data_IF_186405471071
#
_entry.id   IF_186405471071
#
_cell.length_a   1.000
_cell.length_b   1.000
_cell.length_c   1.000
_cell.angle_alpha   90.00
_cell.angle_beta   90.00
_cell.angle_gamma   90.00
#
_symmetry.space_group_name_H-M   'P 1'
#
loop_
_entity.id
_entity.type
_entity.pdbx_description
1 polymer ?
#
# COMPACT_ATOMS: atom_id res chain seq x y z
N UNK A 1 0.29 -12.30 -12.97
CA UNK A 1 0.54 -11.05 -11.37
C UNK A 1 -1.08 -10.51 -11.37
N UNK A 2 -1.44 -10.18 -9.95
CA UNK A 2 -3.24 -9.68 -9.73
C UNK A 2 -3.14 -8.39 -9.99
N UNK A 3 -4.16 -8.18 -10.93
CA UNK A 3 -4.55 -6.39 -11.45
C UNK A 3 -4.42 -5.56 -10.04
N UNK A 4 -4.70 -6.09 -8.54
CA UNK A 4 -5.13 -5.53 -7.32
C UNK A 4 -3.58 -5.28 -6.94
N UNK A 5 -2.19 -6.18 -6.87
CA UNK A 5 -1.24 -6.13 -6.35
C UNK A 5 -0.71 -4.38 -7.40
N UNK A 6 -1.15 -4.92 -8.62
CA UNK A 6 -0.65 -3.42 -9.62
C UNK A 6 -1.08 -2.45 -9.35
N UNK A 7 -2.19 -1.95 -8.74
CA UNK A 7 -3.13 -0.50 -8.41
C UNK A 7 -2.78 -0.16 -7.29
N UNK A 8 -2.03 -1.85 -6.61
CA UNK A 8 -2.20 -0.95 -4.97
C UNK A 8 -0.36 -0.22 -5.07
N UNK A 9 0.25 -1.45 -5.90
CA UNK A 9 1.82 -0.60 -6.02
C UNK A 9 1.89 0.90 -6.46
N UNK A 10 0.84 1.18 -7.85
CA UNK A 10 0.81 2.44 -8.30
C UNK A 10 -0.25 3.06 -7.51
N UNK A 11 -1.00 2.97 -6.78
CA UNK A 11 -1.45 3.76 -6.11
C UNK A 11 -0.65 4.54 -5.01
N UNK A 12 0.25 3.85 -4.21
CA UNK A 12 1.93 3.77 -3.38
C UNK A 12 2.39 4.77 -3.78
N UNK A 13 2.78 4.62 -5.27
CA UNK A 13 3.54 5.75 -5.82
C UNK A 13 3.32 6.96 -6.05
N UNK A 14 1.72 7.39 -6.17
CA UNK A 14 1.60 8.37 -6.92
C UNK A 14 0.90 8.95 -5.84
N UNK A 15 0.11 8.69 -4.83
CA UNK A 15 -0.35 9.02 -3.66
C UNK A 15 0.60 10.10 -3.11
N UNK A 16 0.01 11.44 -2.99
CA UNK A 16 0.57 12.29 -1.32
C UNK A 16 0.49 11.46 -0.44
N UNK A 17 1.59 11.42 0.41
CA UNK A 17 1.81 11.23 1.50
C UNK A 17 1.03 11.10 2.62
N UNK A 18 -0.17 12.73 3.08
CA UNK A 18 -1.10 12.68 3.19
C UNK A 18 -2.45 11.80 3.05
N UNK A 19 -2.91 11.03 2.01
CA UNK A 19 -3.54 10.53 1.45
C UNK A 19 -3.45 8.72 1.62
N UNK A 20 -2.13 8.46 1.89
CA UNK A 20 -1.85 7.04 2.28
C UNK A 20 -2.11 6.68 3.72
N UNK A 21 -3.61 6.04 4.03
CA UNK A 21 -3.83 5.36 5.14
C UNK A 21 -4.27 4.21 4.60
N UNK A 22 -4.54 3.41 6.05
CA UNK A 22 -4.98 1.66 5.77
C UNK A 22 -6.77 1.82 5.32
N UNK A 23 -7.28 3.12 5.32
CA UNK A 23 -8.75 3.12 4.79
C UNK A 23 -8.22 3.45 3.46
N UNK A 24 -7.45 3.99 2.89
CA UNK A 24 -7.75 4.54 1.24
C UNK A 24 -6.72 3.37 0.44
N UNK A 25 -6.12 2.49 1.50
CA UNK A 25 -5.90 1.00 0.62
C UNK A 25 -6.85 -0.13 0.72
N UNK A 26 -7.48 0.01 1.70
CA UNK A 26 -8.67 -0.86 1.77
C UNK A 26 -9.71 -0.18 0.36
N UNK A 27 -10.01 0.36 0.27
CA UNK A 27 -10.93 1.72 -0.08
C UNK A 27 -10.23 0.98 -2.16
N UNK A 28 -9.13 1.53 -2.24
CA UNK A 28 -8.36 0.77 -3.40
C UNK A 28 -8.66 -0.91 -3.72
N UNK A 29 -9.06 -1.88 -2.53
CA UNK A 29 -9.05 -3.26 -2.79
C UNK A 29 -10.39 -3.70 -3.30
N UNK A 30 -11.27 -2.90 -2.06
CA UNK A 30 -12.38 -2.98 -2.25
C UNK A 30 -13.41 -2.47 -3.26
N UNK A 31 -12.95 -1.83 -4.74
CA UNK A 31 -13.33 -1.17 -5.70
C UNK A 31 -12.87 -2.55 -6.77
N UNK A 32 -11.67 -3.04 -6.70
CA UNK A 32 -11.86 -3.97 -8.05
C UNK A 32 -11.87 -5.13 -7.17
N UNK A 33 -11.73 -5.30 -5.76
CA UNK A 33 -12.84 -7.29 -5.64
C UNK A 33 -13.39 -6.93 -4.39
N UNK A 34 -14.63 -7.39 -4.83
CA UNK A 34 -15.53 -7.08 -3.50
C UNK A 34 -15.67 -8.06 -2.34
N UNK A 35 -15.01 -9.40 -2.48
CA UNK A 35 -14.34 -10.08 -1.09
C UNK A 35 -13.12 -10.92 -1.04
N UNK A 36 -12.56 -9.80 -0.59
CA UNK A 36 -11.12 -10.11 -0.13
C UNK A 36 -10.95 -10.55 0.96
N UNK A 37 -9.76 -11.78 1.54
CA UNK A 37 -9.62 -11.73 2.99
C UNK A 37 -8.97 -11.12 3.55
N UNK A 38 -9.08 -10.44 5.13
CA UNK A 38 -8.02 -9.88 5.84
C UNK A 38 -6.87 -10.07 5.30
N UNK A 39 -6.72 -11.16 5.76
CA UNK A 39 -5.06 -11.77 5.82
C UNK A 39 -4.23 -11.13 3.99
N UNK A 40 -4.85 -11.77 3.29
CA UNK A 40 -4.59 -11.71 1.74
C UNK A 40 -4.49 -10.41 2.05
N UNK A 41 -5.42 -9.43 1.98
CA UNK A 41 -5.33 -7.83 1.97
C UNK A 41 -3.80 -7.80 2.93
N UNK A 42 -3.98 -8.06 3.58
CA UNK A 42 -2.60 -7.64 4.81
C UNK A 42 -1.23 -8.15 3.73
N UNK A 43 -1.08 -9.62 3.52
CA UNK A 43 0.23 -9.64 2.49
C UNK A 43 0.22 -8.74 1.54
N UNK A 44 -0.65 -8.58 0.84
CA UNK A 44 -0.58 -7.96 -0.67
C UNK A 44 0.00 -6.31 -0.30
N UNK A 45 -0.72 -5.45 0.96
CA UNK A 45 -0.01 -4.47 1.61
C UNK A 45 1.39 -4.49 1.90
N UNK A 46 2.21 -5.25 2.73
CA UNK A 46 3.10 -5.87 3.08
C UNK A 46 4.10 -6.16 1.91
N UNK A 47 3.75 -6.83 0.66
CA UNK A 47 4.59 -7.23 -0.37
C UNK A 47 4.61 -5.44 -1.27
N UNK A 48 3.67 -4.86 -1.78
CA UNK A 48 3.73 -3.96 -2.00
C UNK A 48 4.58 -2.46 -1.44
N UNK A 49 4.36 -2.25 -0.26
CA UNK A 49 4.87 -1.89 0.83
C UNK A 49 6.64 -2.03 0.68
N UNK A 50 7.04 -3.33 0.76
CA UNK A 50 8.68 -3.29 0.22
C UNK A 50 9.12 -3.38 -0.69
N UNK A 51 8.45 -3.75 -1.55
CA UNK A 51 8.85 -3.00 -3.37
C UNK A 51 8.86 -1.77 -3.35
N UNK A 52 7.95 -1.02 -2.98
CA UNK A 52 7.49 0.30 -3.01
C UNK A 52 8.94 0.81 -2.11
N UNK A 53 8.64 0.37 -0.79
CA UNK A 53 9.90 1.00 0.71
C UNK A 53 10.98 2.06 -0.44
N UNK A 54 12.12 0.81 -0.91
CA UNK A 54 13.22 1.31 -1.53
C UNK A 54 13.75 2.15 -2.55
N UNK A 55 12.13 2.82 -3.00
CA UNK A 55 12.53 3.83 -4.01
C UNK A 55 12.56 5.49 -3.47
N UNK A 56 12.13 5.06 -1.99
CA UNK A 56 12.26 6.87 -1.38
C UNK A 56 13.21 6.80 -0.11
N UNK A 57 13.92 7.78 -0.15
CA UNK A 57 15.20 7.93 0.57
C UNK A 57 14.24 7.95 2.46
N UNK A 58 15.47 7.60 2.98
CA UNK A 58 15.03 6.83 4.04
C UNK A 58 14.43 8.07 5.06
N UNK A 59 15.01 9.82 5.08
CA UNK A 59 14.71 10.37 5.75
C UNK A 59 13.34 11.44 5.07
N UNK A 60 12.50 10.67 3.91
CA UNK A 60 11.43 11.25 3.78
C UNK A 60 9.95 10.87 4.48
N UNK A 61 9.08 11.65 4.30
CA UNK A 61 8.08 11.72 5.08
C UNK A 61 6.74 10.20 4.14
N UNK A 62 7.27 10.36 3.17
CA UNK A 62 6.48 8.91 2.14
C UNK A 62 7.01 7.58 3.21
N UNK A 63 8.51 7.08 3.33
CA UNK A 63 9.35 6.74 3.80
C UNK A 63 8.76 6.34 4.83
N UNK A 64 8.91 7.04 6.19
CA UNK A 64 8.18 6.90 7.48
C UNK A 64 6.91 6.86 7.17
N UNK A 65 6.34 6.93 6.94
CA UNK A 65 4.66 6.48 6.82
C UNK A 65 4.30 5.46 6.22
N UNK A 66 4.56 4.58 4.94
CA UNK A 66 5.12 3.56 4.93
C UNK A 66 5.42 2.90 5.38
N UNK A 67 7.01 3.04 6.06
CA UNK A 67 7.08 1.94 7.50
C UNK A 67 6.06 2.08 8.36
N UNK A 68 5.71 2.60 8.84
CA UNK A 68 4.65 3.16 10.10
C UNK A 68 3.17 2.17 9.18
N UNK A 69 3.06 1.76 8.17
CA UNK A 69 1.90 0.64 7.71
C UNK A 69 2.35 -0.25 7.83
N UNK A 70 3.93 -0.75 7.29
CA UNK A 70 4.22 -2.36 7.56
C UNK A 70 4.43 -3.02 8.97
N UNK A 71 4.49 -2.15 9.88
CA UNK A 71 4.37 -2.48 11.43
C UNK A 71 3.27 -2.74 12.69
N UNK A 72 2.25 -2.53 11.82
CA UNK A 72 0.92 -2.63 12.06
C UNK A 72 0.21 -3.74 11.65
#
# INVERSE_FOLDING_TARGET
>A
MSTLYDTICNFLRIASPEHITTFSVIFQVMNEEAWIAKETLRQLLHQSISVVLPSYASNSDKYRKLLGLSLK
#
